data_IF_351093415851
#
_entry.id   IF_351093415851
#
_cell.length_a   1.000
_cell.length_b   1.000
_cell.length_c   1.000
_cell.angle_alpha   90.00
_cell.angle_beta   90.00
_cell.angle_gamma   90.00
#
_symmetry.space_group_name_H-M   'P 1'
#
loop_
_entity.id
_entity.type
_entity.pdbx_description
1 polymer ?
#
# COMPACT_ATOMS: atom_id res chain seq x y z
N UNK A 1 16.13 19.09 -24.91
CA UNK A 1 16.18 17.81 -24.55
C UNK A 1 17.27 17.61 -25.33
N UNK A 2 18.14 17.21 -24.52
CA UNK A 2 19.63 16.62 -24.44
C UNK A 2 19.86 15.77 -25.28
N UNK A 3 21.06 15.74 -26.03
CA UNK A 3 21.30 14.59 -26.38
C UNK A 3 21.53 13.25 -25.51
N UNK A 4 22.34 13.44 -24.53
CA UNK A 4 21.83 12.27 -23.20
C UNK A 4 20.95 11.42 -22.98
N UNK A 5 19.33 12.13 -23.40
CA UNK A 5 18.42 11.65 -23.53
C UNK A 5 18.00 10.81 -23.68
N UNK A 6 18.77 10.82 -25.04
CA UNK A 6 18.52 9.86 -26.40
C UNK A 6 18.83 8.76 -26.22
N UNK A 7 20.23 8.95 -26.11
CA UNK A 7 21.36 7.73 -25.28
C UNK A 7 21.25 6.79 -24.46
N UNK A 8 19.95 6.96 -23.57
CA UNK A 8 19.74 6.44 -22.62
C UNK A 8 18.62 5.20 -23.13
N UNK A 9 17.93 6.34 -23.88
CA UNK A 9 16.67 4.51 -24.54
C UNK A 9 17.17 4.04 -25.47
N UNK A 10 18.42 3.79 -25.67
CA UNK A 10 19.07 2.79 -26.58
C UNK A 10 20.17 1.46 -26.05
N UNK A 11 19.97 1.95 -24.62
CA UNK A 11 21.19 0.60 -23.74
C UNK A 11 20.12 -0.41 -23.23
N UNK A 12 20.88 -1.23 -23.50
CA UNK A 12 20.36 -2.93 -22.94
C UNK A 12 20.42 -2.77 -21.82
N UNK A 13 18.97 -3.56 -21.05
CA UNK A 13 19.34 -3.56 -19.41
C UNK A 13 20.36 -3.70 -18.37
N UNK A 14 21.45 -4.62 -18.99
CA UNK A 14 22.59 -4.82 -18.39
C UNK A 14 23.57 -3.50 -18.30
N UNK A 15 23.26 -2.35 -20.06
CA UNK A 15 24.29 -1.21 -19.70
C UNK A 15 23.87 -0.28 -19.10
N UNK A 16 22.57 -0.43 -18.78
CA UNK A 16 22.11 0.80 -18.17
C UNK A 16 21.80 1.12 -16.78
N UNK A 17 21.67 -0.67 -15.91
CA UNK A 17 21.99 -0.73 -15.04
C UNK A 17 23.82 -0.26 -14.40
N UNK A 18 24.49 -0.82 -15.47
CA UNK A 18 26.32 -0.29 -15.09
C UNK A 18 26.83 1.37 -15.48
N UNK A 19 25.48 1.76 -16.00
CA UNK A 19 25.47 3.37 -16.31
C UNK A 19 24.82 3.65 -14.59
N UNK A 20 24.38 3.53 -13.97
CA UNK A 20 23.30 3.99 -12.84
C UNK A 20 24.18 3.48 -12.05
N UNK A 21 25.42 2.59 -11.75
CA UNK A 21 25.91 2.31 -10.61
C UNK A 21 27.00 3.37 -10.84
N UNK A 22 27.58 3.62 -12.25
CA UNK A 22 28.82 4.33 -12.26
C UNK A 22 28.09 5.99 -12.31
N UNK A 23 27.23 6.20 -12.09
CA UNK A 23 26.52 7.46 -11.80
C UNK A 23 26.14 7.93 -10.50
N UNK A 24 26.26 6.68 -9.49
CA UNK A 24 26.19 6.78 -8.27
C UNK A 24 27.64 7.03 -7.50
N UNK A 25 28.84 6.26 -8.05
CA UNK A 25 29.88 6.11 -7.45
C UNK A 25 30.54 7.91 -7.74
N UNK A 26 30.57 8.22 -9.20
CA UNK A 26 30.68 9.35 -9.46
C UNK A 26 29.65 10.69 -8.12
N UNK A 27 28.68 10.58 -8.47
CA UNK A 27 27.52 11.25 -7.26
C UNK A 27 28.43 11.25 -5.98
N UNK A 28 28.24 10.20 -5.34
CA UNK A 28 29.25 10.06 -3.90
C UNK A 28 30.71 10.67 -4.42
N UNK A 29 31.95 10.72 -4.99
CA UNK A 29 32.73 11.00 -4.96
C UNK A 29 32.62 12.69 -5.41
N UNK A 30 31.23 13.77 -5.65
CA UNK A 30 30.67 14.94 -5.69
C UNK A 30 29.88 14.62 -4.36
N UNK A 31 29.42 14.41 -4.08
CA UNK A 31 29.16 14.54 -1.86
C UNK A 31 30.26 14.90 -0.85
N UNK A 32 30.93 13.98 -1.54
CA UNK A 32 32.10 14.42 -0.54
C UNK A 32 33.46 15.46 -0.92
N UNK A 33 33.40 15.83 -2.36
CA UNK A 33 33.66 17.46 -2.22
C UNK A 33 32.97 18.74 -2.53
N UNK A 34 31.56 18.65 -2.13
CA UNK A 34 30.51 19.38 -1.81
C UNK A 34 30.22 20.36 -3.29
N UNK A 35 30.10 19.14 -4.22
CA UNK A 35 30.05 19.73 -5.76
C UNK A 35 28.74 18.72 -6.54
N UNK A 36 27.98 18.59 -5.76
CA UNK A 36 26.81 17.82 -6.13
C UNK A 36 25.16 18.81 -6.25
N UNK A 37 25.28 19.63 -5.73
CA UNK A 37 24.24 20.73 -5.32
C UNK A 37 23.49 20.72 -6.77
N UNK A 38 23.78 21.45 -8.07
CA UNK A 38 23.52 21.77 -9.01
C UNK A 38 23.01 20.49 -9.95
N UNK A 39 23.71 18.96 -9.16
CA UNK A 39 23.36 18.12 -10.04
C UNK A 39 22.63 16.64 -9.36
N UNK A 40 22.22 17.22 -8.41
CA UNK A 40 21.55 16.39 -6.99
C UNK A 40 20.02 15.99 -7.76
N UNK A 41 19.03 16.91 -8.68
CA UNK A 41 18.02 16.78 -9.25
C UNK A 41 18.14 15.64 -10.38
N UNK A 42 19.12 15.83 -11.29
CA UNK A 42 19.28 15.24 -12.58
C UNK A 42 19.54 13.71 -11.83
N UNK A 43 20.54 13.20 -10.59
CA UNK A 43 20.91 11.91 -10.56
C UNK A 43 19.53 11.51 -9.88
N UNK A 44 19.04 12.22 -9.17
CA UNK A 44 18.08 11.41 -8.71
C UNK A 44 16.68 11.28 -9.66
N UNK A 45 16.49 11.86 -10.35
CA UNK A 45 14.81 11.45 -11.75
C UNK A 45 16.00 10.65 -12.35
N UNK A 46 17.27 9.97 -12.48
CA UNK A 46 17.99 8.66 -13.14
C UNK A 46 17.89 7.56 -12.46
N UNK A 47 17.98 7.92 -10.90
CA UNK A 47 17.46 6.64 -9.78
C UNK A 47 15.78 6.52 -9.71
N UNK A 48 15.23 7.10 -10.21
CA UNK A 48 13.90 6.95 -10.12
C UNK A 48 13.53 6.51 -11.72
N UNK A 49 13.82 7.15 -12.64
CA UNK A 49 13.91 6.07 -13.89
C UNK A 49 14.44 4.63 -13.61
N UNK A 50 15.31 4.57 -13.07
CA UNK A 50 15.72 3.05 -13.20
C UNK A 50 15.22 2.05 -11.53
N UNK A 51 14.19 3.02 -11.36
CA UNK A 51 13.39 2.25 -10.25
C UNK A 51 14.32 1.80 -8.65
N UNK A 52 15.33 2.51 -8.45
CA UNK A 52 16.25 2.14 -7.64
C UNK A 52 15.95 3.31 -5.93
N UNK A 53 14.53 2.70 -5.67
CA UNK A 53 13.80 3.87 -4.92
C UNK A 53 14.48 3.17 -3.50
N UNK A 54 14.99 2.28 -2.90
CA UNK A 54 15.82 1.78 -1.45
C UNK A 54 17.51 3.53 -2.04
N UNK A 55 17.95 3.67 -2.69
CA UNK A 55 18.87 4.68 -2.59
C UNK A 55 18.40 6.18 -2.79
N UNK A 56 17.36 6.24 -3.39
CA UNK A 56 16.28 7.29 -3.18
C UNK A 56 16.53 7.35 -1.78
N UNK A 57 15.69 6.46 -1.11
CA UNK A 57 15.68 6.51 0.39
C UNK A 57 16.65 7.13 1.48
N UNK A 58 17.60 6.28 1.07
CA UNK A 58 19.19 6.21 1.55
C UNK A 58 19.36 7.93 1.60
N UNK A 59 19.54 8.54 0.26
CA UNK A 59 20.02 9.64 -0.16
C UNK A 59 19.22 10.93 0.84
N UNK A 60 17.53 10.07 0.65
CA UNK A 60 17.01 11.18 1.82
C UNK A 60 16.91 11.15 3.35
N UNK A 61 17.24 10.17 3.83
CA UNK A 61 17.69 9.55 5.17
C UNK A 61 18.70 10.46 5.33
N UNK A 62 20.25 11.06 5.02
CA UNK A 62 20.93 11.71 4.83
C UNK A 62 20.55 13.08 5.33
N UNK A 63 20.72 13.74 6.57
CA UNK A 63 20.83 14.98 6.75
C UNK A 63 21.90 15.71 6.14
N UNK A 64 22.68 14.85 5.32
CA UNK A 64 23.84 15.96 5.12
C UNK A 64 23.40 16.23 3.37
N UNK A 65 22.68 16.14 2.83
CA UNK A 65 22.15 16.90 1.77
C UNK A 65 21.39 18.40 1.05
N UNK A 66 21.92 18.60 1.11
CA UNK A 66 21.74 20.15 0.82
C UNK A 66 20.76 20.01 -0.64
N UNK A 67 19.57 20.51 -0.54
CA UNK A 67 18.80 20.66 -2.18
C UNK A 67 19.13 22.31 -2.69
N UNK A 68 18.94 22.21 -3.99
CA UNK A 68 19.04 23.34 -4.00
C UNK A 68 18.06 24.59 -4.18
N UNK A 69 16.49 23.91 -4.10
CA UNK A 69 15.34 24.44 -3.20
C UNK A 69 14.51 23.65 -2.28
N UNK A 70 14.21 24.14 -1.16
CA UNK A 70 13.16 23.56 -0.10
C UNK A 70 11.99 23.15 -1.14
N UNK A 71 11.38 23.60 -2.34
CA UNK A 71 11.03 23.09 -3.18
C UNK A 71 10.92 21.70 -3.76
N UNK A 72 12.14 21.44 -4.00
CA UNK A 72 13.14 20.40 -4.21
C UNK A 72 13.25 19.30 -3.29
N UNK A 73 13.99 20.00 -2.05
CA UNK A 73 13.50 18.36 -1.20
C UNK A 73 12.64 18.23 -0.71
N UNK A 74 11.30 18.77 -0.31
CA UNK A 74 9.62 18.28 -0.28
C UNK A 74 9.21 17.66 -1.42
N UNK A 75 9.44 17.81 -2.46
CA UNK A 75 8.87 17.01 -3.57
C UNK A 75 9.24 15.45 -3.35
N UNK A 76 11.06 15.64 -3.90
CA UNK A 76 11.31 14.40 -3.69
C UNK A 76 11.12 13.45 -1.98
N UNK A 77 10.62 14.02 -1.20
CA UNK A 77 10.53 13.66 0.12
C UNK A 77 9.49 12.74 -0.03
N UNK A 78 8.57 13.65 -0.78
CA UNK A 78 6.87 13.32 -0.84
C UNK A 78 7.08 12.11 -2.07
N UNK A 79 7.55 12.26 -2.67
CA UNK A 79 7.51 11.03 -3.66
C UNK A 79 8.61 9.63 -3.19
N UNK A 80 9.03 9.58 -1.93
CA UNK A 80 9.43 8.55 -1.94
C UNK A 80 9.15 8.08 -0.33
N UNK A 81 8.31 8.63 0.21
CA UNK A 81 7.39 8.55 1.25
C UNK A 81 5.95 7.87 0.75
N UNK A 82 5.64 8.67 -0.98
CA UNK A 82 4.06 8.14 -1.50
C UNK A 82 5.32 6.32 -1.40
N UNK A 83 5.99 5.86 -2.35
CA UNK A 83 6.44 4.95 -2.85
C UNK A 83 6.82 3.79 -1.47
N UNK A 84 7.44 4.25 -0.52
CA UNK A 84 7.08 3.81 0.54
C UNK A 84 5.81 3.34 1.10
N UNK A 85 4.73 3.73 0.64
CA UNK A 85 2.93 3.52 1.34
C UNK A 85 2.95 4.64 2.45
N UNK A 86 3.96 5.56 2.56
CA UNK A 86 3.33 6.63 4.07
C UNK A 86 2.48 7.39 3.53
N UNK A 87 1.23 6.88 2.87
CA UNK A 87 0.50 8.10 2.63
C UNK A 87 -0.16 9.27 4.05
N UNK A 88 0.20 8.36 4.88
CA UNK A 88 -0.88 9.19 5.97
C UNK A 88 0.32 10.37 6.25
N UNK A 89 1.34 10.00 6.27
CA UNK A 89 2.56 10.82 6.62
C UNK A 89 2.73 11.83 5.43
N UNK A 90 2.47 11.33 4.11
CA UNK A 90 2.29 12.54 2.82
C UNK A 90 0.96 14.15 3.41
N UNK A 91 0.17 13.17 3.65
CA UNK A 91 -1.09 13.73 3.94
C UNK A 91 -1.14 15.18 4.78
N UNK A 92 -0.34 14.27 5.79
CA UNK A 92 0.29 15.63 7.41
C UNK A 92 1.01 16.49 6.61
N UNK A 93 1.71 16.37 5.62
CA UNK A 93 2.85 17.08 5.39
C UNK A 93 2.18 18.28 4.41
N UNK A 94 1.58 17.70 3.09
CA UNK A 94 0.68 18.48 2.23
C UNK A 94 0.06 19.39 3.27
N UNK A 95 -0.57 19.22 3.95
CA UNK A 95 -1.60 20.54 4.55
C UNK A 95 -0.67 21.38 5.91
N UNK A 96 1.10 20.94 5.90
CA UNK A 96 1.04 21.98 6.65
C UNK A 96 1.95 23.65 6.03
N UNK A 97 1.63 24.40 6.38
CA UNK A 97 1.78 25.38 6.19
C UNK A 97 3.19 25.85 5.28
N UNK A 98 4.66 25.59 5.78
CA UNK A 98 5.53 25.38 5.49
C UNK A 98 5.71 24.76 4.09
N UNK A 99 5.14 23.31 4.07
CA UNK A 99 5.42 22.67 2.72
C UNK A 99 4.41 23.19 1.78
N UNK A 100 3.43 24.12 1.93
CA UNK A 100 2.57 24.79 1.23
C UNK A 100 3.26 26.04 0.66
N UNK A 101 3.88 26.66 1.16
CA UNK A 101 4.52 27.85 0.70
C UNK A 101 5.94 27.56 0.18
N UNK A 102 6.58 26.53 0.44
CA UNK A 102 7.71 25.51 -0.45
C UNK A 102 7.52 25.58 -2.09
N UNK A 103 6.03 24.42 -1.79
CA UNK A 103 5.80 23.85 -3.24
C UNK A 103 4.80 24.71 -4.12
N UNK A 104 4.08 25.69 -3.51
CA UNK A 104 2.92 26.33 -4.12
C UNK A 104 1.87 25.56 -3.99
N UNK A 105 0.45 25.73 -4.18
CA UNK A 105 -0.61 25.17 -4.37
C UNK A 105 -0.69 24.45 -5.35
N UNK A 106 -0.04 24.36 -6.55
CA UNK A 106 0.03 23.83 -8.08
C UNK A 106 0.61 22.58 -7.43
N UNK A 107 1.59 22.90 -6.99
CA UNK A 107 2.65 21.26 -7.03
C UNK A 107 1.90 20.61 -5.63
N UNK A 108 1.75 20.78 -4.97
CA UNK A 108 0.66 20.42 -3.35
C UNK A 108 -0.29 20.24 -3.77
N UNK A 109 -1.14 20.02 -4.79
CA UNK A 109 -2.74 19.09 -5.53
C UNK A 109 -1.67 18.18 -6.07
N UNK A 110 -0.81 18.80 -7.24
CA UNK A 110 -0.20 17.67 -7.86
C UNK A 110 0.25 16.54 -7.40
N UNK A 111 0.72 16.59 -6.27
CA UNK A 111 1.44 15.76 -5.16
C UNK A 111 0.30 14.78 -4.50
N UNK A 112 -0.70 15.91 -4.36
CA UNK A 112 -2.19 15.13 -3.65
C UNK A 112 -2.92 14.49 -4.79
N UNK A 113 -3.16 14.48 -5.74
CA UNK A 113 -3.58 13.73 -6.70
C UNK A 113 -2.37 12.66 -6.95
N UNK A 114 -1.04 12.23 -7.03
CA UNK A 114 -0.21 11.61 -7.34
C UNK A 114 -0.70 10.41 -6.08
N UNK A 115 -0.18 11.19 -4.49
CA UNK A 115 -0.82 10.17 -3.28
C UNK A 115 -2.03 9.59 -3.20
N UNK A 116 -3.14 10.08 -4.07
CA UNK A 116 -4.50 9.56 -4.00
C UNK A 116 -4.44 8.50 -5.01
N UNK A 117 -4.09 8.18 -6.24
CA UNK A 117 -3.35 7.59 -7.44
C UNK A 117 -3.06 6.22 -6.63
N UNK A 118 -1.79 6.23 -6.01
CA UNK A 118 -0.83 5.16 -5.63
C UNK A 118 -1.94 4.46 -4.69
N UNK A 119 -2.06 5.71 -3.66
CA UNK A 119 -3.06 4.84 -2.11
C UNK A 119 -4.25 3.91 -3.26
N UNK A 120 -4.98 4.62 -4.26
CA UNK A 120 -6.31 3.82 -4.47
C UNK A 120 -5.87 2.59 -5.94
N UNK A 121 -4.22 2.76 -6.11
CA UNK A 121 -3.80 1.42 -7.03
C UNK A 121 -3.69 1.11 -6.12
N UNK A 122 -3.22 0.49 -4.72
CA UNK A 122 -3.06 -0.09 -3.94
C UNK A 122 -3.99 -1.29 -3.78
N UNK A 123 -5.21 -0.28 -3.39
CA UNK A 123 -6.20 -1.13 -2.99
C UNK A 123 -7.17 -1.41 -4.26
N UNK A 124 -6.60 -1.46 -5.29
CA UNK A 124 -7.19 -1.73 -6.56
C UNK A 124 -6.91 -2.71 -7.25
N UNK A 125 -5.75 -3.24 -6.89
CA UNK A 125 -4.67 -4.22 -7.19
C UNK A 125 -5.09 -4.96 -6.01
N UNK A 126 -5.05 -4.80 -4.93
CA UNK A 126 -5.96 -6.15 -3.56
C UNK A 126 -7.23 -6.63 -4.17
N UNK A 127 -7.93 -5.29 -4.53
CA UNK A 127 -9.58 -6.00 -4.65
C UNK A 127 -9.65 -6.94 -5.89
N UNK A 128 -8.92 -6.69 -7.07
CA UNK A 128 -8.84 -7.72 -8.17
C UNK A 128 -8.60 -8.65 -7.50
N UNK A 129 -7.30 -9.21 -6.72
CA UNK A 129 -6.82 -10.23 -6.37
C UNK A 129 -7.63 -10.68 -5.67
N UNK A 130 -8.60 -10.52 -4.48
CA UNK A 130 -9.15 -11.01 -3.63
C UNK A 130 -10.82 -11.28 -4.85
N UNK A 131 -11.26 -10.06 -6.11
CA UNK A 131 -12.46 -10.77 -6.99
C UNK A 131 -12.13 -12.33 -7.42
N UNK A 132 -10.81 -12.39 -8.26
CA UNK A 132 -10.48 -13.75 -8.67
C UNK A 132 -10.23 -14.58 -7.69
N UNK A 133 -9.94 -14.64 -6.43
CA UNK A 133 -9.88 -15.71 -5.40
C UNK A 133 -11.71 -15.61 -4.98
N UNK A 134 -12.50 -15.11 -4.94
CA UNK A 134 -14.11 -15.12 -4.76
C UNK A 134 -14.48 -15.63 -5.82
N UNK A 135 -14.12 -15.12 -7.21
CA UNK A 135 -14.51 -15.99 -8.48
C UNK A 135 -13.90 -17.68 -8.53
N UNK A 136 -13.07 -17.96 -7.95
CA UNK A 136 -12.70 -19.29 -7.62
C UNK A 136 -13.87 -20.33 -6.91
N UNK A 137 -13.95 -19.54 -5.86
CA UNK A 137 -14.86 -20.07 -4.95
C UNK A 137 -16.16 -20.45 -5.84
N UNK A 138 -16.77 -19.62 -6.09
CA UNK A 138 -18.19 -19.64 -6.87
C UNK A 138 -18.03 -20.56 -7.96
N UNK A 139 -16.94 -21.27 -8.53
CA UNK A 139 -16.47 -22.27 -9.70
C UNK A 139 -16.65 -23.60 -8.44
N UNK A 140 -16.39 -23.49 -7.32
CA UNK A 140 -16.24 -25.11 -6.69
C UNK A 140 -14.93 -25.25 -6.60
N UNK A 141 -13.82 -24.34 -7.05
CA UNK A 141 -12.24 -24.18 -6.65
C UNK A 141 -12.03 -23.74 -5.14
N UNK A 142 -11.47 -24.71 -4.59
CA UNK A 142 -11.25 -24.62 -2.87
C UNK A 142 -9.65 -23.87 -3.01
N UNK A 143 -9.46 -22.61 -2.13
CA UNK A 143 -8.61 -21.99 -1.61
C UNK A 143 -7.26 -22.61 -0.74
N UNK A 144 -6.30 -22.62 -1.16
CA UNK A 144 -5.14 -22.70 -0.08
C UNK A 144 -5.08 -22.01 1.04
N UNK A 145 -3.97 -22.65 2.05
CA UNK A 145 -3.93 -21.82 3.41
C UNK A 145 -3.87 -20.74 3.04
N UNK A 146 -2.61 -20.32 2.19
CA UNK A 146 -2.17 -19.50 2.02
C UNK A 146 -2.83 -18.32 1.39
N UNK A 147 -3.90 -18.53 0.57
CA UNK A 147 -4.74 -18.09 -0.03
C UNK A 147 -5.65 -17.56 0.90
N UNK A 148 -6.26 -18.30 1.81
CA UNK A 148 -7.02 -18.05 2.93
C UNK A 148 -6.84 -17.10 3.53
N UNK A 149 -5.23 -16.93 3.91
CA UNK A 149 -4.38 -16.08 4.84
C UNK A 149 -4.37 -14.91 4.53
N UNK A 150 -3.92 -14.85 3.05
CA UNK A 150 -3.75 -14.03 2.27
C UNK A 150 -5.46 -12.80 2.23
N UNK A 151 -6.43 -13.43 1.85
CA UNK A 151 -7.59 -12.91 2.10
C UNK A 151 -8.19 -11.96 3.23
N UNK A 152 -7.82 -13.21 4.11
CA UNK A 152 -8.10 -12.45 5.82
C UNK A 152 -7.63 -11.34 6.07
N UNK A 153 -6.29 -11.73 5.77
CA UNK A 153 -5.30 -10.00 6.71
C UNK A 153 -5.77 -9.20 5.77
N UNK A 154 -5.90 -9.08 4.26
CA UNK A 154 -6.15 -7.83 3.32
C UNK A 154 -7.65 -7.69 3.72
N UNK A 155 -8.76 -8.26 3.49
CA UNK A 155 -9.96 -7.81 3.74
C UNK A 155 -10.02 -7.32 5.18
N UNK A 156 -9.39 -7.93 6.67
CA UNK A 156 -8.75 -7.20 7.85
C UNK A 156 -8.48 -5.34 7.80
N UNK A 157 -7.58 -5.09 6.56
CA UNK A 157 -6.76 -3.72 6.56
C UNK A 157 -7.97 -3.24 5.19
N UNK A 158 -8.38 -3.61 4.76
CA UNK A 158 -9.30 -2.86 3.63
C UNK A 158 -10.70 -1.90 4.07
N UNK A 159 -10.17 -0.59 3.60
CA UNK A 159 -11.24 0.41 4.10
C UNK A 159 -12.85 0.50 3.01
N UNK A 160 -12.36 -0.33 1.99
CA UNK A 160 -13.50 -0.08 0.49
C UNK A 160 -14.51 -0.70 0.51
N UNK A 161 -16.03 0.12 -0.07
CA UNK A 161 -17.14 -0.44 0.09
C UNK A 161 -17.22 -2.13 -0.56
N UNK A 162 -16.37 -2.66 -0.73
CA UNK A 162 -16.05 -3.55 -1.98
C UNK A 162 -15.79 -4.78 -1.02
N UNK A 163 -15.08 -4.62 -0.03
CA UNK A 163 -14.69 -5.84 1.25
C UNK A 163 -15.92 -6.45 1.21
N UNK A 164 -17.07 -5.56 1.89
CA UNK A 164 -18.02 -6.40 2.07
C UNK A 164 -18.72 -7.17 0.61
N UNK A 165 -18.62 -7.08 -0.22
CA UNK A 165 -19.17 -7.95 -1.24
C UNK A 165 -18.26 -9.07 -1.12
N UNK A 166 -16.48 -8.69 -0.96
CA UNK A 166 -16.10 -10.29 -1.25
C UNK A 166 -16.42 -10.85 0.47
N UNK A 167 -16.35 -10.27 1.52
CA UNK A 167 -16.38 -11.16 2.46
C UNK A 167 -17.52 -12.01 2.54
N UNK A 168 -19.03 -11.55 2.01
CA UNK A 168 -19.82 -12.43 1.24
C UNK A 168 -19.90 -13.14 0.38
N UNK A 169 -19.09 -13.10 -0.53
CA UNK A 169 -19.02 -14.35 -1.45
C UNK A 169 -18.30 -15.20 -0.09
N UNK A 170 -16.92 -14.77 0.28
CA UNK A 170 -16.28 -15.58 0.91
C UNK A 170 -17.52 -16.93 2.09
N UNK A 171 -17.78 -16.24 2.80
CA UNK A 171 -18.92 -17.00 3.51
C UNK A 171 -20.22 -17.93 3.11
N UNK A 172 -20.70 -17.12 2.22
CA UNK A 172 -21.40 -17.79 1.51
C UNK A 172 -21.17 -19.27 0.77
N UNK A 173 -19.66 -19.37 0.79
CA UNK A 173 -19.00 -20.68 -0.52
C UNK A 173 -19.02 -21.68 0.92
N UNK A 174 -19.60 -23.03 0.69
CA UNK A 174 -19.08 -23.99 1.35
C UNK A 174 -17.92 -24.56 1.45
N UNK A 175 -16.54 -24.23 0.75
CA UNK A 175 -15.56 -24.74 0.58
C UNK A 175 -14.84 -23.79 1.19
N UNK A 176 -15.18 -22.67 1.85
CA UNK A 176 -14.28 -21.66 2.72
C UNK A 176 -14.73 -22.46 4.42
N UNK A 177 -12.97 -22.72 5.25
CA UNK A 177 -13.46 -23.23 6.14
C UNK A 177 -13.91 -22.33 7.57
N UNK A 178 -14.50 -23.61 8.37
CA UNK A 178 -15.09 -22.26 9.28
C UNK A 178 -14.51 -21.81 10.41
N UNK A 179 -13.03 -21.59 10.00
CA UNK A 179 -12.05 -21.01 11.09
C UNK A 179 -12.21 -19.98 10.33
N UNK A 180 -11.93 -19.43 8.73
CA UNK A 180 -11.76 -18.21 8.11
C UNK A 180 -13.37 -17.98 8.35
N UNK A 181 -14.50 -18.59 8.46
CA UNK A 181 -16.07 -18.14 8.80
C UNK A 181 -15.90 -16.98 9.55
N UNK A 182 -15.12 -17.68 11.01
CA UNK A 182 -15.19 -17.11 12.35
C UNK A 182 -14.97 -16.16 11.95
N UNK A 183 -13.05 -15.72 11.52
CA UNK A 183 -12.31 -14.41 11.28
C UNK A 183 -13.08 -13.14 10.47
N UNK A 184 -13.86 -13.73 9.43
CA UNK A 184 -14.53 -12.67 8.40
C UNK A 184 -16.30 -12.12 9.57
N UNK A 185 -16.32 -12.81 10.07
CA UNK A 185 -17.54 -12.68 11.13
C UNK A 185 -17.10 -11.81 12.33
N UNK A 186 -15.91 -11.44 12.79
CA UNK A 186 -15.37 -10.60 13.70
C UNK A 186 -14.94 -9.41 12.77
N UNK A 187 -14.81 -9.56 11.80
CA UNK A 187 -14.47 -8.46 10.96
C UNK A 187 -15.78 -7.65 10.42
N UNK A 188 -16.86 -8.04 10.49
CA UNK A 188 -18.00 -7.64 10.22
C UNK A 188 -18.72 -6.81 11.48
N UNK A 189 -18.50 -7.95 12.87
CA UNK A 189 -18.36 -7.43 13.70
C UNK A 189 -18.26 -5.99 14.33
N UNK A 190 -16.83 -5.94 13.94
CA UNK A 190 -16.45 -4.26 14.26
C UNK A 190 -16.49 -3.44 13.55
N UNK A 191 -16.53 -3.79 12.45
CA UNK A 191 -16.56 -2.41 10.76
C UNK A 191 -17.83 -2.43 10.27
N UNK A 192 -18.46 -3.59 10.31
CA UNK A 192 -19.70 -3.75 9.59
C UNK A 192 -20.77 -2.94 9.61
N UNK A 193 -21.20 -2.51 8.62
CA UNK A 193 -22.43 -1.23 8.46
C UNK A 193 -24.03 -1.52 8.71
N UNK A 194 -23.67 -3.38 7.85
CA UNK A 194 -24.96 -3.83 7.77
C UNK A 194 -25.67 -4.87 8.90
N UNK A 195 -26.83 -4.79 10.12
CA UNK A 195 -27.10 -5.18 10.96
C UNK A 195 -27.00 -7.08 10.60
N UNK A 196 -27.19 -7.63 10.04
CA UNK A 196 -27.53 -8.94 9.40
C UNK A 196 -26.33 -9.36 8.48
N UNK A 197 -25.68 -10.39 9.05
CA UNK A 197 -25.21 -11.23 7.48
C UNK A 197 -25.48 -12.45 7.47
N UNK A 198 -25.03 -12.86 6.16
CA UNK A 198 -25.33 -14.15 6.29
C UNK A 198 -24.20 -15.42 5.71
N UNK A 199 -24.23 -16.46 6.14
CA UNK A 199 -23.24 -17.49 5.97
C UNK A 199 -23.95 -18.93 5.43
N UNK A 200 -22.93 -19.72 5.24
CA UNK A 200 -23.53 -21.06 4.97
C UNK A 200 -22.63 -21.78 5.92
N UNK A 201 -23.49 -21.95 6.75
CA UNK A 201 -23.08 -23.02 8.15
C UNK A 201 -23.11 -25.05 7.30
N UNK A 202 -21.45 -25.34 7.70
CA UNK A 202 -21.19 -26.49 7.18
C UNK A 202 -21.61 -27.66 7.89
N UNK A 203 -22.19 -27.57 9.17
CA UNK A 203 -22.73 -28.90 9.80
C UNK A 203 -24.28 -28.74 9.85
N UNK A 204 -25.04 -27.57 9.34
CA UNK A 204 -26.42 -27.78 9.13
C UNK A 204 -26.52 -27.83 7.73
N UNK A 205 -25.51 -27.62 6.76
CA UNK A 205 -25.58 -27.54 5.41
C UNK A 205 -26.37 -26.74 4.88
N UNK A 206 -26.85 -25.65 5.33
CA UNK A 206 -27.90 -24.54 4.83
C UNK A 206 -27.35 -22.68 5.22
N UNK A 207 -27.74 -22.45 4.81
CA UNK A 207 -27.64 -20.66 4.66
C UNK A 207 -28.23 -20.19 5.89
N UNK A 208 -27.38 -19.57 6.86
CA UNK A 208 -28.23 -18.94 7.82
C UNK A 208 -27.68 -17.50 8.11
N UNK A 209 -28.60 -16.83 8.47
CA UNK A 209 -28.96 -15.20 8.92
C UNK A 209 -28.26 -14.77 10.06
N UNK A 210 -27.55 -13.94 10.71
CA UNK A 210 -27.12 -13.74 11.46
C UNK A 210 -27.50 -12.35 12.07
N UNK A 211 -27.94 -11.71 13.49
CA UNK A 211 -28.20 -10.27 13.40
C UNK A 211 -26.86 -10.21 14.27
N UNK A 212 -26.65 -8.81 14.17
CA UNK A 212 -24.75 -8.82 15.07
C UNK A 212 -25.32 -7.94 16.19
N UNK A 213 -26.73 -8.28 16.62
CA UNK A 213 -27.05 -7.83 18.06
C UNK A 213 -27.54 -9.45 18.77
N UNK A 214 -27.55 -10.11 18.60
CA UNK A 214 -27.77 -12.15 18.49
C UNK A 214 -26.22 -12.42 19.27
N UNK A 215 -24.92 -11.66 18.08
CA UNK A 215 -23.61 -12.42 18.53
C UNK A 215 -22.64 -11.65 19.43
N UNK A 216 -22.12 -12.43 20.26
CA UNK A 216 -20.57 -11.93 21.31
C UNK A 216 -19.82 -12.05 20.30
N UNK A 217 -18.82 -10.86 20.22
CA UNK A 217 -17.30 -11.15 19.79
C UNK A 217 -16.90 -12.40 20.82
N UNK A 218 -15.98 -13.26 19.77
CA UNK A 218 -14.86 -13.95 20.37
C UNK A 218 -14.09 -13.28 21.40
N UNK A 219 -14.08 -11.88 21.55
CA UNK A 219 -12.89 -11.37 22.59
C UNK A 219 -13.83 -10.95 23.57
N UNK A 220 -14.78 -10.88 23.48
CA UNK A 220 -16.07 -10.04 24.11
C UNK A 220 -16.51 -11.67 25.16
N UNK A 221 -16.40 -12.87 24.38
CA UNK A 221 -16.63 -13.90 25.55
C UNK A 221 -16.01 -14.04 27.10
N UNK A 222 -16.94 -14.08 27.64
CA UNK A 222 -16.35 -14.17 29.14
C UNK A 222 -15.18 -15.42 29.47
N UNK A 223 -15.33 -16.78 28.59
CA UNK A 223 -14.00 -17.75 28.70
C UNK A 223 -12.81 -16.88 28.26
N UNK A 224 -13.09 -15.81 27.05
CA UNK A 224 -11.22 -15.69 26.80
C UNK A 224 -11.21 -14.12 28.08
N UNK A 225 -12.24 -12.99 28.22
CA UNK A 225 -12.19 -12.38 29.23
C UNK A 225 -11.65 -12.59 30.74
N UNK A 226 -11.80 -14.62 31.09
CA UNK A 226 -11.03 -14.57 31.94
C UNK A 226 -9.73 -15.28 31.88
N UNK A 227 -9.54 -15.76 30.67
CA UNK A 227 -7.87 -16.20 30.15
C UNK A 227 -6.73 -14.78 30.18
N UNK A 228 -7.29 -13.30 29.94
CA UNK A 228 -6.65 -12.58 29.70
C UNK A 228 -6.35 -11.74 31.28
N UNK A 229 -6.94 -12.74 32.16
CA UNK A 229 -6.71 -12.05 33.98
C UNK A 229 -5.92 -13.38 34.63
N UNK A 230 -5.62 -14.12 34.15
CA UNK A 230 -4.53 -15.01 34.48
C UNK A 230 -3.07 -14.89 34.49
#
# INVERSE_FOLDING_TARGET
MSEEKKQLDVLSEEEFETFVENAIDAFEEKVQKNEYIDEIEEFFQLLEKANRWDDLNFYMEEDQLEFPTEASYWLWKIKVAIHNEQFKQVEAWLIHDDVIAALGMDKVLECTLLCEKEKNRFTQEEVEKLQQLSARLKKDEPLTEEQNDYMATTLMLMQTPLKWTVIEAFLMSPLTQLFWKGFLIECWLTDGKTAKIRYYDAFSEKVVEVDKAEVVSVYDHPVFVEIERL
#
